data_IF_389914790915
#
_entry.id   IF_389914790915
#
_cell.length_a   1.000
_cell.length_b   1.000
_cell.length_c   1.000
_cell.angle_alpha   90.00
_cell.angle_beta   90.00
_cell.angle_gamma   90.00
#
_symmetry.space_group_name_H-M   'P 1'
#
loop_
_entity.id
_entity.type
_entity.pdbx_description
1 polymer ?
#
# COMPACT_ATOMS: atom_id res chain seq x y z
N UNK A 1 -4.98 11.98 6.57
CA UNK A 1 -5.23 10.72 6.26
C UNK A 1 -5.27 10.97 4.86
N UNK A 2 -4.41 10.47 3.91
CA UNK A 2 -4.70 10.39 2.48
C UNK A 2 -5.32 8.75 2.32
N UNK A 3 -7.08 8.48 2.73
CA UNK A 3 -7.72 7.87 3.01
C UNK A 3 -9.17 8.25 2.95
N UNK A 4 -9.55 7.98 1.24
CA UNK A 4 -10.57 7.85 0.72
C UNK A 4 -10.65 6.82 0.07
N UNK A 5 -10.06 5.31 0.12
CA UNK A 5 -10.34 4.48 -0.70
C UNK A 5 -10.04 3.20 0.64
N UNK A 6 -10.69 1.77 -0.27
CA UNK A 6 -10.03 0.38 0.43
C UNK A 6 -8.39 0.24 0.49
N UNK A 7 -8.01 -0.44 1.52
CA UNK A 7 -6.99 -1.03 1.65
C UNK A 7 -6.51 -2.43 0.96
N UNK A 8 -8.13 -2.96 0.77
CA UNK A 8 -7.96 -4.53 0.04
C UNK A 8 -8.42 -4.33 -1.10
N UNK A 9 -9.36 -3.67 -1.58
CA UNK A 9 -10.03 -3.42 -2.96
C UNK A 9 -9.73 -1.93 -3.86
N UNK A 10 -9.91 -1.89 -5.26
CA UNK A 10 -9.94 -0.79 -5.33
C UNK A 10 -10.92 0.21 -5.48
N UNK A 11 -11.68 -0.27 -4.51
CA UNK A 11 -13.01 0.89 -4.71
C UNK A 11 -12.39 2.14 -3.34
N UNK A 12 -12.70 3.22 -4.38
CA UNK A 12 -13.25 4.22 -3.52
C UNK A 12 -14.21 4.70 -2.66
N UNK A 13 -13.82 6.07 -1.24
CA UNK A 13 -15.15 6.46 -0.58
C UNK A 13 -16.43 6.36 -0.92
N UNK A 14 -16.01 7.14 -2.35
CA UNK A 14 -17.47 7.18 -3.56
C UNK A 14 -18.33 5.94 -3.71
N UNK A 15 -17.17 4.88 -3.79
CA UNK A 15 -18.24 3.62 -4.61
C UNK A 15 -18.68 3.04 -3.03
N UNK A 16 -18.28 3.14 -2.01
CA UNK A 16 -18.70 2.09 -0.56
C UNK A 16 -20.18 2.45 -0.68
N UNK A 17 -20.25 1.27 -0.76
CA UNK A 17 -22.35 1.09 -0.77
C UNK A 17 -22.99 0.88 -2.22
N UNK A 18 -22.10 0.61 -2.69
CA UNK A 18 -22.86 -0.15 -3.99
C UNK A 18 -23.04 -1.74 -4.02
N UNK A 19 -23.64 -2.22 -5.21
CA UNK A 19 -23.64 -3.05 -4.68
C UNK A 19 -23.01 -4.05 -5.76
N UNK A 20 -21.91 -3.14 -6.34
CA UNK A 20 -20.60 -3.75 -7.56
C UNK A 20 -19.45 -4.29 -6.30
N UNK A 21 -19.04 -5.57 -6.79
CA UNK A 21 -17.69 -5.94 -6.05
C UNK A 21 -16.70 -5.60 -6.91
N UNK A 22 -15.91 -4.73 -5.81
CA UNK A 22 -14.66 -4.11 -6.37
C UNK A 22 -13.38 -5.00 -6.48
N UNK A 23 -12.89 -4.89 -7.67
CA UNK A 23 -11.66 -6.36 -7.25
C UNK A 23 -10.95 -6.01 -6.02
N UNK A 24 -9.74 -6.84 -5.89
CA UNK A 24 -8.98 -6.90 -5.00
C UNK A 24 -7.86 -6.04 -5.23
N UNK A 25 -7.05 -5.69 -4.23
CA UNK A 25 -5.74 -4.68 -4.78
C UNK A 25 -4.77 -5.56 -4.77
N UNK A 26 -4.03 -6.35 -5.70
CA UNK A 26 -2.96 -7.34 -5.77
C UNK A 26 -1.74 -6.73 -5.59
N UNK A 27 -0.76 -7.75 -5.54
CA UNK A 27 0.60 -7.75 -5.08
C UNK A 27 1.43 -6.72 -7.21
N UNK A 28 0.76 -7.42 -8.06
CA UNK A 28 1.44 -6.94 -9.18
C UNK A 28 0.58 -5.80 -9.17
N UNK A 29 -0.43 -5.67 -9.48
CA UNK A 29 -1.36 -4.51 -9.46
C UNK A 29 -0.25 -3.10 -9.04
N UNK A 30 0.19 -3.65 -7.55
CA UNK A 30 0.57 -2.70 -6.93
C UNK A 30 1.83 -2.05 -7.59
N UNK A 31 2.63 -3.39 -7.82
CA UNK A 31 4.25 -3.25 -8.69
C UNK A 31 4.57 -2.49 -9.83
N UNK A 32 2.92 -2.99 -10.72
CA UNK A 32 2.83 -2.31 -12.05
C UNK A 32 2.86 -1.07 -11.89
N UNK A 33 1.92 -0.02 -10.87
CA UNK A 33 1.58 1.35 -10.64
C UNK A 33 2.58 2.19 -9.97
N UNK A 34 3.60 1.24 -9.08
CA UNK A 34 4.92 1.56 -8.95
C UNK A 34 5.88 1.89 -9.57
N UNK A 35 6.21 0.72 -10.66
CA UNK A 35 6.71 0.92 -11.50
C UNK A 35 6.86 2.44 -12.80
N UNK A 36 5.26 2.31 -12.96
CA UNK A 36 4.94 3.35 -14.32
C UNK A 36 4.87 4.49 -12.94
N UNK A 37 5.21 5.07 -12.12
CA UNK A 37 5.22 6.07 -11.23
C UNK A 37 7.07 6.24 -11.17
N UNK A 38 7.85 5.49 -11.28
CA UNK A 38 9.58 5.44 -11.08
C UNK A 38 9.54 5.50 -12.50
N UNK A 39 8.97 5.73 -13.80
CA UNK A 39 9.29 6.07 -15.00
C UNK A 39 9.09 7.84 -15.08
N UNK A 40 8.10 8.44 -14.22
CA UNK A 40 7.50 9.79 -14.39
C UNK A 40 8.60 10.44 -13.29
N UNK A 41 8.54 9.79 -12.35
CA UNK A 41 9.28 10.59 -11.02
C UNK A 41 10.36 9.84 -10.68
N UNK A 42 11.34 10.70 -10.06
CA UNK A 42 12.48 9.98 -9.43
C UNK A 42 12.39 9.52 -8.07
N UNK A 43 12.36 8.47 -7.87
CA UNK A 43 12.25 8.02 -6.11
C UNK A 43 13.30 8.87 -4.97
N UNK A 44 13.78 9.43 -6.10
CA UNK A 44 14.99 9.96 -4.34
C UNK A 44 14.41 11.67 -4.44
N UNK A 45 13.35 11.97 -5.09
CA UNK A 45 12.86 13.41 -5.15
C UNK A 45 11.58 13.12 -3.67
N UNK A 46 11.50 12.94 -2.90
CA UNK A 46 10.74 12.77 -1.89
C UNK A 46 9.26 13.39 -2.27
N UNK A 47 9.22 14.55 -1.81
CA UNK A 47 8.10 15.86 -2.52
C UNK A 47 7.51 15.56 -3.62
N UNK A 48 7.99 15.02 -4.55
CA UNK A 48 7.51 15.05 -5.77
C UNK A 48 6.68 13.50 -6.12
N UNK A 49 7.61 12.46 -5.54
CA UNK A 49 7.19 11.25 -5.53
C UNK A 49 6.11 10.72 -4.48
N UNK A 50 6.25 11.38 -3.04
CA UNK A 50 5.09 11.05 -2.12
C UNK A 50 3.74 11.63 -2.39
N UNK A 51 3.78 12.68 -3.40
CA UNK A 51 2.92 13.28 -3.80
C UNK A 51 1.83 12.99 -4.58
N UNK A 52 3.20 11.98 -6.03
CA UNK A 52 2.27 11.16 -6.79
C UNK A 52 1.69 10.11 -6.22
N UNK A 53 2.62 9.32 -5.73
CA UNK A 53 2.29 7.98 -5.23
C UNK A 53 0.95 8.28 -4.36
N UNK A 54 0.56 9.23 -3.54
CA UNK A 54 -0.79 9.37 -2.43
C UNK A 54 -1.73 9.62 -3.67
N UNK A 55 -1.91 9.83 -4.55
CA UNK A 55 -2.83 10.26 -5.64
C UNK A 55 -3.20 9.28 -6.35
N UNK A 56 -2.28 7.88 -6.42
CA UNK A 56 -2.84 6.92 -6.49
C UNK A 56 -3.24 5.78 -5.32
N UNK A 57 -3.32 6.29 -4.22
CA UNK A 57 -3.73 5.85 -2.82
C UNK A 57 -2.72 4.57 -2.15
N UNK A 58 -1.28 4.63 -2.88
CA UNK A 58 -0.41 3.94 -2.14
C UNK A 58 0.74 4.64 -0.87
N UNK A 59 1.48 3.89 -0.66
CA UNK A 59 2.40 4.04 0.77
C UNK A 59 3.69 4.65 0.24
N UNK A 60 3.84 5.51 -0.61
CA UNK A 60 5.11 5.57 -1.07
C UNK A 60 6.34 5.41 -1.35
N UNK A 61 6.62 3.88 -0.89
CA UNK A 61 7.59 3.27 -0.96
C UNK A 61 7.49 2.47 -2.37
N UNK A 62 8.88 3.06 -2.60
CA UNK A 62 9.36 2.49 -4.39
C UNK A 62 9.38 1.06 -4.11
N UNK A 63 10.55 0.72 -2.67
CA UNK A 63 10.50 -0.78 -3.27
C UNK A 63 9.74 -1.66 -1.75
N UNK A 64 8.57 -2.05 -2.08
CA UNK A 64 8.04 -2.45 -0.79
C UNK A 64 8.96 -4.15 -0.23
N UNK A 65 8.96 -4.16 1.01
CA UNK A 65 10.19 -5.43 1.41
C UNK A 65 9.18 -6.25 1.39
N UNK A 66 8.39 -6.54 1.21
CA UNK A 66 6.88 -7.92 0.32
C UNK A 66 7.36 -8.30 -1.06
N UNK A 67 7.90 -7.27 -1.76
CA UNK A 67 7.64 -7.30 -3.20
C UNK A 67 8.05 -8.70 -4.03
N UNK A 68 9.25 -9.38 -3.47
CA UNK A 68 9.91 -10.58 -3.98
C UNK A 68 9.30 -11.93 -2.90
N UNK A 69 8.10 -11.47 -1.74
CA UNK A 69 7.66 -12.86 -1.65
C UNK A 69 6.35 -13.23 -2.25
N UNK A 70 6.48 -14.61 -2.69
CA UNK A 70 5.76 -15.52 -3.66
C UNK A 70 4.57 -15.85 -2.63
N UNK A 71 3.47 -15.22 -3.88
CA UNK A 71 2.02 -15.67 -3.40
C UNK A 71 1.34 -15.10 -2.10
N UNK A 72 1.86 -13.64 -1.98
CA UNK A 72 1.87 -12.84 -0.53
C UNK A 72 0.84 -11.55 -1.27
N UNK A 73 0.11 -11.77 -1.41
CA UNK A 73 -1.20 -10.42 -1.61
C UNK A 73 -0.83 -9.22 -0.11
N UNK A 74 -0.77 -8.17 -0.48
CA UNK A 74 -0.45 -7.42 0.35
C UNK A 74 -1.70 -6.80 1.39
N UNK A 75 -2.95 -7.32 0.29
CA UNK A 75 -4.18 -6.79 1.37
C UNK A 75 -4.48 -8.33 2.62
N UNK A 76 -3.50 -9.62 2.27
CA UNK A 76 -3.68 -10.12 3.68
C UNK A 76 -3.51 -10.52 4.77
N UNK A 77 -1.79 -9.67 4.71
CA UNK A 77 -0.86 -9.23 5.80
C UNK A 77 -0.72 -8.00 6.20
N UNK A 78 -1.14 -7.08 5.30
CA UNK A 78 -0.89 -5.43 5.83
C UNK A 78 -1.84 -5.04 6.53
N UNK A 79 -2.90 -5.90 7.25
CA UNK A 79 -3.96 -5.74 7.89
C UNK A 79 -3.56 -4.95 9.32
N UNK A 80 -4.48 -3.82 9.71
CA UNK A 80 -4.26 -2.63 10.85
C UNK A 80 -3.68 -3.22 12.24
N UNK A 81 -3.97 -4.97 12.22
CA UNK A 81 -3.95 -5.87 13.30
C UNK A 81 -2.89 -6.67 13.32
N UNK A 82 -2.28 -6.92 12.33
CA UNK A 82 -1.19 -7.36 12.13
C UNK A 82 0.18 -6.73 12.12
N UNK A 83 -0.08 -5.46 11.53
CA UNK A 83 0.85 -4.35 11.54
C UNK A 83 1.14 -3.80 12.76
N UNK A 84 -0.03 -3.80 14.03
CA UNK A 84 0.01 -3.29 15.33
C UNK A 84 0.73 -4.39 16.26
N UNK A 85 0.09 -5.91 16.12
CA UNK A 85 0.71 -6.76 16.73
C UNK A 85 2.28 -6.71 16.68
N UNK A 86 2.78 -6.82 15.02
CA UNK A 86 4.79 -6.59 14.88
C UNK A 86 5.02 -5.55 15.19
N UNK A 87 4.51 -4.39 15.29
CA UNK A 87 5.01 -3.11 15.47
C UNK A 87 5.58 -3.22 16.92
N UNK A 88 4.39 -3.79 18.17
CA UNK A 88 4.13 -3.94 19.63
C UNK A 88 5.88 -4.62 20.32
N UNK A 89 5.33 -5.55 19.24
CA UNK A 89 6.18 -6.79 19.83
C UNK A 89 7.58 -6.60 19.49
N UNK A 90 8.38 -5.80 17.99
CA UNK A 90 9.43 -5.13 18.37
C UNK A 90 9.85 -4.00 19.29
N UNK A 91 8.94 -3.12 19.21
CA UNK A 91 9.24 -2.09 20.42
C UNK A 91 9.79 -2.97 21.61
N UNK A 92 8.63 -3.59 22.44
CA UNK A 92 8.99 -4.61 23.73
C UNK A 92 9.88 -4.98 23.70
N UNK A 93 10.85 -5.82 22.51
CA UNK A 93 11.69 -6.47 22.22
C UNK A 93 13.41 -6.39 21.78
N UNK A 94 13.27 -5.34 20.92
CA UNK A 94 14.37 -4.91 20.50
C UNK A 94 14.73 -3.26 20.97
N UNK A 95 13.56 -2.21 21.31
CA UNK A 95 13.99 -0.97 21.66
C UNK A 95 14.03 -0.57 23.15
N UNK A 96 13.53 -2.00 24.19
CA UNK A 96 13.48 -1.63 25.46
C UNK A 96 15.43 -2.17 26.29
#
# INVERSE_FOLDING_TARGET
VAGKGSSVTTASYKEFGDPFRHPSRTQAMILAQLKELEEEFNPWDLPAYIKATKAEGLNSVHRPFWRDWAMSEPSDFLTPEILHHWLKMFYDHLCQ
#
